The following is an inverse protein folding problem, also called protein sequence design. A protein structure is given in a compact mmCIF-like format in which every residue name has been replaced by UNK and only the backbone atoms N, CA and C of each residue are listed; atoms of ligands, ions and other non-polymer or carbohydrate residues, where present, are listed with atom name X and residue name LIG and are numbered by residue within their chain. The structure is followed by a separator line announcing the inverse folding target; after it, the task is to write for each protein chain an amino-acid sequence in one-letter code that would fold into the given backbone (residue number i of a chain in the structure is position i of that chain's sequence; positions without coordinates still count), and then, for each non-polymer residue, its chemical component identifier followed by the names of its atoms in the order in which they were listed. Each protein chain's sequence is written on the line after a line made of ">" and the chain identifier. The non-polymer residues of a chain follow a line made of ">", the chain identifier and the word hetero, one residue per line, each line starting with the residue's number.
data_IF_015288677180
#
_entry.id   IF_015288677180
#
_cell.length_a   1.000
_cell.length_b   1.000
_cell.length_c   1.000
_cell.angle_alpha   90.00
_cell.angle_beta   90.00
_cell.angle_gamma   90.00
#
_symmetry.space_group_name_H-M   'P 1'
#
loop_
_entity.id
_entity.type
_entity.pdbx_description
1 polymer ?
#
# COMPACT_ATOMS: atom_id res chain seq x y z
N UNK A 1 -9.32 -11.45 8.82
CA UNK A 1 -8.65 -10.46 8.89
C UNK A 1 -7.70 -9.82 8.94
N UNK A 2 -6.60 -9.87 9.60
CA UNK A 2 -5.54 -9.73 10.49
C UNK A 2 -4.45 -10.15 9.31
N UNK A 3 -4.41 -11.93 9.15
CA UNK A 3 -3.71 -12.39 7.85
C UNK A 3 -3.77 -11.77 6.79
N UNK A 4 -4.92 -11.42 6.08
CA UNK A 4 -5.33 -10.90 4.75
C UNK A 4 -4.90 -9.17 4.64
N UNK A 5 -4.62 -9.08 5.80
CA UNK A 5 -4.26 -7.51 6.03
C UNK A 5 -2.80 -7.54 5.88
N UNK A 6 -2.06 -8.52 6.88
CA UNK A 6 -0.82 -8.78 6.65
C UNK A 6 0.19 -9.35 5.13
N UNK A 7 -0.56 -9.94 4.70
CA UNK A 7 -0.66 -10.05 2.98
C UNK A 7 -0.35 -9.24 2.01
N UNK A 8 -1.46 -8.53 2.15
CA UNK A 8 -1.42 -7.19 1.20
C UNK A 8 -0.80 -5.75 2.05
N UNK A 9 -0.34 -6.43 2.81
CA UNK A 9 0.55 -4.89 3.43
C UNK A 9 2.16 -4.92 2.79
N UNK A 10 2.23 -6.67 2.92
CA UNK A 10 3.32 -6.90 2.30
C UNK A 10 3.89 -7.26 0.45
N UNK A 11 2.35 -7.43 0.34
CA UNK A 11 2.29 -7.34 -1.00
C UNK A 11 2.56 -5.79 -1.36
N UNK A 12 1.95 -4.76 -1.00
CA UNK A 12 2.41 -3.44 -1.22
C UNK A 12 3.81 -3.00 -1.25
N UNK A 13 4.32 -3.40 -0.37
CA UNK A 13 5.97 -3.17 0.22
C UNK A 13 6.79 -4.12 -1.30
N UNK A 14 6.42 -5.09 -1.32
CA UNK A 14 6.70 -5.36 -2.52
C UNK A 14 6.62 -5.38 -4.17
N UNK A 15 5.59 -4.79 -4.43
CA UNK A 15 4.82 -3.87 -5.25
C UNK A 15 6.15 -2.51 -5.46
N UNK A 16 6.37 -2.10 -4.57
CA UNK A 16 7.00 -0.71 -4.16
C UNK A 16 8.15 -1.39 -4.79
N UNK A 17 9.03 -2.07 -4.04
CA UNK A 17 10.29 -2.83 -4.30
C UNK A 17 10.61 -2.86 -6.02
N UNK A 18 9.58 -3.67 -6.83
CA UNK A 18 9.79 -4.23 -8.03
C UNK A 18 9.22 -2.74 -8.56
N UNK A 19 8.79 -1.71 -8.37
CA UNK A 19 8.35 -0.53 -8.95
C UNK A 19 10.07 -0.13 -8.82
N UNK A 20 10.51 0.52 -7.96
CA UNK A 20 12.14 1.66 -7.73
C UNK A 20 12.65 0.55 -8.73
N UNK A 21 13.02 -1.29 -8.41
CA UNK A 21 14.15 -1.64 -9.66
C UNK A 21 13.61 -1.44 -10.95
N UNK A 22 12.32 -1.51 -11.05
CA UNK A 22 12.14 -1.19 -12.77
C UNK A 22 12.09 0.08 -13.04
N UNK A 23 12.63 1.01 -12.84
CA UNK A 23 13.14 2.30 -12.95
C UNK A 23 14.30 2.32 -13.91
N UNK A 24 15.21 1.72 -14.01
CA UNK A 24 16.45 1.76 -14.81
C UNK A 24 15.76 0.79 -16.00
N UNK A 25 14.80 0.07 -16.05
CA UNK A 25 14.12 -0.29 -17.33
C UNK A 25 13.54 0.83 -18.40
N UNK A 26 12.84 1.96 -17.72
CA UNK A 26 12.04 2.84 -18.02
C UNK A 26 12.82 3.95 -18.49
N UNK A 27 14.28 4.10 -17.36
CA UNK A 27 14.77 5.50 -18.04
C UNK A 27 16.45 5.06 -17.46
N UNK A 28 16.96 5.36 -18.81
CA UNK A 28 18.44 5.10 -19.01
C UNK A 28 19.66 6.17 -18.10
N UNK A 29 18.78 7.06 -17.68
CA UNK A 29 19.67 7.97 -17.02
C UNK A 29 19.01 8.78 -15.90
N UNK A 30 19.38 9.60 -15.01
CA UNK A 30 18.70 9.93 -13.69
C UNK A 30 17.78 11.28 -13.88
N UNK A 31 16.93 10.88 -14.55
CA UNK A 31 16.02 12.72 -14.56
C UNK A 31 14.97 12.66 -13.73
N UNK A 32 14.35 13.71 -13.88
CA UNK A 32 12.84 14.26 -12.57
C UNK A 32 12.48 13.07 -13.00
N UNK A 33 11.86 12.63 -14.10
CA UNK A 33 10.60 12.09 -14.08
C UNK A 33 11.10 10.38 -13.64
N UNK A 34 12.54 9.83 -13.91
CA UNK A 34 12.50 8.68 -13.17
C UNK A 34 12.64 8.90 -11.53
N UNK A 35 13.42 9.67 -11.18
CA UNK A 35 13.02 10.45 -9.69
C UNK A 35 11.50 10.20 -8.96
N UNK A 36 10.28 10.99 -10.06
CA UNK A 36 9.00 10.97 -9.65
C UNK A 36 8.42 9.57 -9.61
N UNK A 37 9.00 8.61 -10.69
CA UNK A 37 8.50 7.56 -11.06
C UNK A 37 9.20 6.58 -9.69
N UNK A 38 10.07 6.61 -8.89
CA UNK A 38 11.01 5.87 -8.23
C UNK A 38 10.52 6.34 -6.85
N UNK A 39 9.86 7.27 -6.80
CA UNK A 39 9.05 7.63 -5.70
C UNK A 39 7.31 7.25 -5.14
N UNK A 40 6.92 6.89 -6.30
CA UNK A 40 5.67 6.12 -6.38
C UNK A 40 6.10 4.94 -5.39
N UNK A 41 7.48 4.02 -5.88
CA UNK A 41 7.64 3.09 -5.26
C UNK A 41 7.90 3.32 -3.48
N UNK A 42 8.51 4.00 -3.52
CA UNK A 42 8.89 4.44 -2.05
C UNK A 42 7.39 4.62 -0.94
N UNK A 43 6.73 5.75 -1.74
CA UNK A 43 5.06 5.85 -1.43
C UNK A 43 4.23 4.31 -0.77
N UNK A 44 4.68 3.66 -1.84
CA UNK A 44 4.41 1.96 -1.75
C UNK A 44 4.69 1.41 -0.51
N UNK A 45 6.37 1.28 -0.43
CA UNK A 45 7.39 0.97 0.50
C UNK A 45 6.39 1.33 2.02
N UNK A 46 6.32 2.65 2.02
CA UNK A 46 5.70 3.72 2.81
C UNK A 46 4.52 3.27 3.59
N UNK A 47 3.51 3.32 2.62
CA UNK A 47 2.33 2.85 2.67
C UNK A 47 1.69 1.82 3.88
N UNK A 48 2.64 0.53 3.09
CA UNK A 48 2.79 -0.91 3.55
C UNK A 48 3.18 -1.14 4.99
N UNK A 49 4.37 -0.79 5.02
CA UNK A 49 5.18 -0.81 6.68
C UNK A 49 4.32 0.20 7.43
N UNK A 50 3.70 1.38 7.19
CA UNK A 50 2.46 2.00 7.90
C UNK A 50 1.41 1.31 8.20
N UNK A 51 0.64 0.00 7.38
CA UNK A 51 -0.07 -0.64 7.71
C UNK A 51 0.02 -1.80 8.74
N UNK A 52 1.13 -2.64 8.63
CA UNK A 52 1.94 -3.46 9.55
C UNK A 52 2.14 -2.28 10.72
N UNK A 53 3.04 -1.60 10.76
CA UNK A 53 2.58 -0.78 12.35
C UNK A 53 1.09 -0.61 13.01
N UNK A 54 0.20 -0.08 11.88
CA UNK A 54 -1.14 -0.19 12.27
C UNK A 54 -1.47 -1.58 12.59
N UNK A 55 -1.28 -2.67 11.86
CA UNK A 55 -1.61 -3.81 12.61
C UNK A 55 -1.51 -4.01 14.04
N UNK A 56 0.11 -3.90 14.48
CA UNK A 56 0.25 -4.08 15.88
C UNK A 56 0.15 -3.23 16.78
N UNK A 57 0.40 -1.82 16.43
CA UNK A 57 -0.16 -0.51 17.65
C UNK A 57 -1.87 -0.19 17.37
N UNK A 58 -2.07 -0.32 16.40
CA UNK A 58 -3.43 0.80 15.76
C UNK A 58 -4.69 1.05 16.67
N UNK A 59 -4.53 0.03 17.88
CA UNK A 59 -5.52 -0.41 19.22
C UNK A 59 -5.20 0.68 19.96
N UNK A 60 -4.22 1.03 20.37
CA UNK A 60 -3.67 2.25 21.29
C UNK A 60 -3.22 3.54 20.80
N UNK A 61 -3.29 3.48 19.36
CA UNK A 61 -2.98 5.16 18.68
C UNK A 61 -3.44 5.30 17.07
N UNK A 62 -4.68 6.23 17.81
CA UNK A 62 -5.78 6.25 17.60
C UNK A 62 -5.47 7.61 15.92
N UNK A 63 -4.38 7.83 15.94
CA UNK A 63 -3.61 9.41 14.86
C UNK A 63 -3.18 8.13 14.02
N UNK A 64 -2.05 6.61 14.55
CA UNK A 64 -1.60 5.47 12.92
C UNK A 64 -2.87 5.61 12.17
N UNK A 65 -4.30 4.95 13.14
CA UNK A 65 -5.31 4.40 12.40
C UNK A 65 -5.60 5.31 11.31
N UNK A 66 -5.60 7.01 11.31
CA UNK A 66 -6.24 7.88 10.64
C UNK A 66 -5.17 7.96 9.71
N UNK A 67 -3.84 7.88 9.94
CA UNK A 67 -2.60 8.13 9.01
C UNK A 67 -2.35 7.06 8.37
N UNK A 68 -2.85 5.71 8.44
CA UNK A 68 -2.59 4.58 7.99
C UNK A 68 -4.00 4.44 6.71
N UNK A 69 -5.31 4.80 7.28
CA UNK A 69 -6.10 4.74 6.27
C UNK A 69 -6.42 5.78 5.46
N UNK A 70 -5.77 6.94 5.56
CA UNK A 70 -5.94 8.54 4.52
C UNK A 70 -4.24 8.11 3.61
N UNK A 71 -3.36 7.37 3.95
CA UNK A 71 -2.27 6.95 3.13
C UNK A 71 -2.73 5.58 1.93
N UNK A 72 -3.52 4.75 2.42
CA UNK A 72 -4.19 3.54 1.61
C UNK A 72 -5.11 4.24 0.65
N UNK A 73 -6.17 5.31 1.07
CA UNK A 73 -6.80 6.27 0.53
C UNK A 73 -6.45 6.66 -1.02
N UNK A 74 -5.18 7.69 -0.20
CA UNK A 74 -4.24 8.13 -1.77
C UNK A 74 -3.67 7.12 -2.29
N UNK A 75 -3.78 6.19 -1.97
CA UNK A 75 -2.94 5.09 -2.70
C UNK A 75 -4.01 4.55 -4.03
N UNK A 76 -4.45 4.04 -3.00
CA UNK A 76 -6.30 3.69 -4.04
C UNK A 76 -6.62 4.45 -4.91
N UNK A 77 -6.63 5.95 -5.08
CA UNK A 77 -7.03 6.84 -5.72
C UNK A 77 -6.00 7.18 -6.89
N UNK A 78 -4.53 7.28 -5.95
CA UNK A 78 -3.68 7.34 -7.42
C UNK A 78 -3.30 6.25 -8.15
N UNK A 79 -3.77 4.74 -7.77
CA UNK A 79 -4.00 3.46 -8.83
C UNK A 79 -5.38 3.46 -9.34
N UNK A 80 -6.27 4.10 -9.19
CA UNK A 80 -7.19 4.05 -10.33
C UNK A 80 -6.86 4.87 -11.55
N UNK A 81 -6.11 6.84 -10.86
CA UNK A 81 -5.95 7.33 -11.88
C UNK A 81 -4.64 7.36 -12.25
N UNK A 82 -3.62 6.46 -12.33
CA UNK A 82 -2.75 5.26 -13.29
C UNK A 82 -3.58 4.19 -14.13
N UNK A 83 -4.15 3.53 -13.67
CA UNK A 83 -4.75 2.49 -14.73
C UNK A 83 -5.83 3.25 -15.47
N UNK A 84 -6.16 4.32 -15.45
CA UNK A 84 -7.32 5.20 -15.96
C UNK A 84 -6.52 5.58 -17.30
N UNK A 85 -5.09 6.43 -16.82
CA UNK A 85 -4.69 7.11 -17.97
C UNK A 85 -3.40 5.80 -18.64
N UNK A 86 -3.16 4.65 -18.14
CA UNK A 86 -1.89 4.12 -18.80
C UNK A 86 -2.55 2.94 -19.90
N UNK A 87 -4.45 2.76 -19.58
CA UNK A 87 -5.19 1.87 -20.35
C UNK A 87 -4.38 0.26 -19.78
N UNK A 88 -4.37 -0.15 -18.54
CA UNK A 88 -4.00 -1.12 -17.96
C UNK A 88 -4.89 -2.38 -18.49
N UNK A 89 -4.35 -3.44 -18.60
CA UNK A 89 -5.01 -4.60 -18.74
C UNK A 89 -6.25 -5.19 -17.68
N UNK A 90 -7.37 -5.36 -17.59
CA UNK A 90 -7.94 -5.74 -16.96
C UNK A 90 -7.04 -6.69 -15.39
N UNK A 91 -6.48 -7.55 -16.22
CA UNK A 91 -5.66 -8.03 -14.70
C UNK A 91 -4.48 -7.56 -14.04
N UNK A 92 -3.69 -6.52 -14.87
CA UNK A 92 -2.81 -5.64 -14.14
C UNK A 92 -4.23 -4.76 -12.90
N UNK A 93 -5.02 -4.06 -13.79
CA UNK A 93 -5.82 -3.42 -12.55
C UNK A 93 -6.31 -4.39 -11.38
N UNK A 94 -6.98 -5.41 -11.40
CA UNK A 94 -7.31 -6.60 -10.75
C UNK A 94 -6.31 -7.05 -9.68
N UNK A 95 -5.23 -6.84 -10.15
CA UNK A 95 -3.84 -7.75 -8.71
C UNK A 95 -3.89 -5.92 -8.06
N UNK A 96 -3.44 -4.63 -8.86
CA UNK A 96 -3.20 -3.88 -8.32
C UNK A 96 -3.97 -3.25 -7.54
N UNK A 97 -5.27 -3.05 -7.93
CA UNK A 97 -6.64 -2.62 -7.08
C UNK A 97 -7.06 -3.87 -6.05
N UNK A 98 -7.03 -4.89 -6.06
CA UNK A 98 -6.76 -5.97 -4.89
C UNK A 98 -5.72 -5.76 -3.93
N UNK A 99 -4.80 -5.61 -4.08
CA UNK A 99 -3.84 -5.05 -3.49
C UNK A 99 -4.06 -3.94 -2.60
N UNK A 100 -4.06 -2.74 -3.29
CA UNK A 100 -4.04 -1.41 -2.68
C UNK A 100 -5.51 -1.15 -2.20
N UNK A 101 -6.82 -1.81 -2.92
CA UNK A 101 -7.91 -1.29 -2.20
C UNK A 101 -8.54 -2.21 -1.46
N UNK A 102 -8.00 -3.54 -1.54
CA UNK A 102 -7.98 -4.46 -0.68
C UNK A 102 -7.60 -3.74 1.25
N UNK A 103 -6.20 -3.19 0.72
CA UNK A 103 -5.95 -3.14 2.38
C UNK A 103 -6.27 -1.67 2.50
N UNK A 104 -7.14 -0.59 1.50
CA UNK A 104 -7.80 0.36 2.10
C UNK A 104 -9.03 0.13 2.83
N UNK A 105 -9.57 -0.92 2.24
CA UNK A 105 -11.36 -1.72 2.51
C UNK A 105 -11.12 -2.08 4.50
N UNK A 106 -9.93 -3.18 4.52
CA UNK A 106 -9.77 -3.48 5.57
C UNK A 106 -8.65 -2.38 6.79
N UNK A 107 -8.56 -1.59 5.86
CA UNK A 107 -8.22 -0.69 7.14
C UNK A 107 -9.16 0.48 7.55
N UNK A 108 -10.22 0.29 7.09
CA UNK A 108 -11.80 0.75 7.46
C UNK A 108 -12.20 -0.32 8.80
N UNK A 109 -11.96 -1.51 8.29
CA UNK A 109 -12.33 -2.34 9.47
C UNK A 109 -12.08 -2.44 10.91
N UNK A 110 -12.80 -2.50 11.78
CA UNK A 110 -12.51 -2.04 13.52
C UNK A 110 -11.68 -3.68 13.44
N UNK A 111 -12.20 -4.98 12.64
CA UNK A 111 -11.58 -6.02 13.08
C UNK A 111 -10.38 -6.58 12.84
N UNK A 112 -9.61 -5.71 12.19
CA UNK A 112 -8.17 -6.05 11.43
C UNK A 112 -7.43 -5.99 13.11
N UNK A 113 -7.74 -5.61 14.12
CA UNK A 113 -6.93 -4.94 15.32
C UNK A 113 -6.97 -6.48 16.62
N UNK A 114 -7.59 -7.13 16.05
CA UNK A 114 -7.87 -8.26 17.16
C UNK A 114 -6.77 -9.25 17.93
N UNK A 115 -5.71 -8.88 18.46
CA UNK A 115 -5.42 -9.99 19.15
C UNK A 115 -5.75 -10.14 20.57
N UNK A 116 -5.91 -11.09 21.38
CA UNK A 116 -6.31 -11.75 22.32
C UNK A 116 -5.47 -10.72 23.41
N UNK A 117 -6.05 -10.17 24.47
CA UNK A 117 -5.32 -10.21 25.49
C UNK A 117 -4.59 -11.35 26.27
N UNK A 118 -3.00 -11.16 26.27
CA UNK A 118 -2.74 -11.91 27.21
C UNK A 118 -3.29 -12.21 28.89
N UNK A 119 -3.24 -13.13 29.23
CA UNK A 119 -3.77 -13.65 30.34
C UNK A 119 -3.34 -12.77 31.27
N UNK A 120 -3.97 -12.81 32.49
CA UNK A 120 -3.33 -12.00 33.66
C UNK A 120 -2.62 -12.93 34.41
#
# INVERSE_FOLDING_TARGET
>A
MRRAYFVLSVGIIALGVVHIASTPRFFSELTSPAIWFASGGLTMILTGALNLLRQTYGQGARGLRVICTAANAVLTAFALLAAYVSGASALEVVVVLGLVGGAFVLSLLPSAQRNSTPGT
#
